data_IF_783509996937
#
_entry.id   IF_783509996937
#
_cell.length_a   1.000
_cell.length_b   1.000
_cell.length_c   1.000
_cell.angle_alpha   90.00
_cell.angle_beta   90.00
_cell.angle_gamma   90.00
#
_symmetry.space_group_name_H-M   'P 1'
#
loop_
_entity.id
_entity.type
_entity.pdbx_description
1 polymer ?
#
# COMPACT_ATOMS: atom_id res chain seq x y z
N UNK A 1 38.65 54.69 -23.69
CA UNK A 1 37.81 54.40 -22.23
C UNK A 1 36.86 53.51 -23.36
N UNK A 2 36.51 52.24 -23.38
CA UNK A 2 35.49 52.08 -23.55
C UNK A 2 34.63 51.43 -21.81
N UNK A 3 34.05 51.61 -21.56
CA UNK A 3 33.30 51.18 -20.42
C UNK A 3 31.94 50.72 -20.39
N UNK A 4 32.44 49.41 -20.74
CA UNK A 4 31.57 47.84 -20.91
C UNK A 4 30.75 47.55 -19.70
N UNK A 5 29.42 48.70 -19.43
CA UNK A 5 28.68 48.29 -18.70
C UNK A 5 28.27 46.66 -19.22
N UNK A 6 28.50 46.11 -17.92
CA UNK A 6 28.01 44.26 -17.66
C UNK A 6 26.76 44.74 -16.77
N UNK A 7 25.65 44.16 -17.77
CA UNK A 7 24.50 44.01 -17.11
C UNK A 7 24.19 42.66 -16.14
N UNK A 8 24.74 42.68 -15.06
CA UNK A 8 24.47 42.37 -14.49
C UNK A 8 23.35 41.06 -14.02
N UNK A 9 22.29 40.07 -14.77
CA UNK A 9 21.38 39.62 -15.15
C UNK A 9 21.32 39.01 -13.22
N UNK A 10 20.37 40.10 -12.53
CA UNK A 10 19.77 39.96 -11.19
C UNK A 10 19.04 38.61 -11.39
N UNK A 11 19.45 37.69 -11.41
CA UNK A 11 18.20 36.40 -11.34
C UNK A 11 17.71 36.61 -9.96
N UNK A 12 16.25 37.42 -9.29
CA UNK A 12 15.79 37.20 -8.60
C UNK A 12 16.11 35.90 -7.52
N UNK A 13 16.74 35.14 -6.69
CA UNK A 13 16.34 34.24 -5.76
C UNK A 13 14.90 34.52 -5.11
N UNK A 14 14.41 32.95 -4.16
CA UNK A 14 13.79 33.36 -3.63
C UNK A 14 14.23 32.84 -2.25
N UNK A 15 13.55 33.13 -1.13
CA UNK A 15 14.09 32.46 0.04
C UNK A 15 13.89 31.05 -0.03
N UNK A 16 14.74 30.03 0.62
CA UNK A 16 14.61 28.74 0.32
C UNK A 16 13.82 28.06 1.20
N UNK A 17 12.83 27.52 1.08
CA UNK A 17 12.32 26.64 1.82
C UNK A 17 12.26 25.44 2.23
N UNK A 18 13.19 25.62 3.58
CA UNK A 18 14.24 24.05 3.59
C UNK A 18 13.33 22.88 4.09
N UNK A 19 11.71 23.49 4.08
CA UNK A 19 10.51 22.48 3.98
C UNK A 19 9.36 22.60 4.43
N UNK A 20 8.88 21.21 3.37
CA UNK A 20 7.35 21.24 3.01
C UNK A 20 7.40 20.39 3.21
N UNK A 21 5.60 20.39 3.56
CA UNK A 21 4.68 19.34 4.28
C UNK A 21 3.34 19.03 3.42
N UNK A 22 3.06 17.71 3.15
CA UNK A 22 1.61 17.38 3.07
C UNK A 22 1.22 16.57 4.26
N UNK A 23 -0.42 16.79 4.05
CA UNK A 23 -1.62 15.64 5.09
C UNK A 23 -1.83 14.98 4.19
N UNK A 24 -2.11 13.43 4.85
CA UNK A 24 -2.44 12.47 3.89
C UNK A 24 -3.92 12.39 4.58
N UNK A 25 -5.22 12.23 3.90
CA UNK A 25 -6.01 12.47 3.83
C UNK A 25 -6.79 10.81 4.29
N UNK A 26 -6.67 10.49 5.61
CA UNK A 26 -6.92 9.11 5.60
C UNK A 26 -6.30 7.98 6.22
N UNK A 27 -6.64 6.55 6.31
CA UNK A 27 -6.26 5.82 7.10
C UNK A 27 -5.02 4.91 6.11
N UNK A 28 -3.79 5.51 6.24
CA UNK A 28 -2.77 4.71 5.32
C UNK A 28 -1.65 3.73 5.93
N UNK A 29 -1.89 2.99 5.39
CA UNK A 29 -0.76 1.43 6.53
C UNK A 29 0.57 2.58 5.70
N UNK A 30 1.67 2.84 6.68
CA UNK A 30 2.99 2.88 6.32
C UNK A 30 3.57 2.76 4.72
N UNK A 31 3.47 0.97 4.59
CA UNK A 31 3.71 0.65 3.20
C UNK A 31 3.23 1.01 2.36
N UNK A 32 1.95 1.29 2.30
CA UNK A 32 0.87 2.05 0.88
C UNK A 32 1.82 3.54 1.06
N UNK A 33 2.19 4.02 2.08
CA UNK A 33 2.70 5.28 1.71
C UNK A 33 4.23 5.58 1.46
N UNK A 34 4.62 4.45 1.85
CA UNK A 34 5.96 4.27 1.15
C UNK A 34 5.69 4.09 -0.55
N UNK A 35 5.15 3.12 -0.80
CA UNK A 35 4.72 2.91 -1.73
C UNK A 35 3.97 3.87 -2.86
N UNK A 36 3.07 4.43 -2.19
CA UNK A 36 2.87 5.94 -3.41
C UNK A 36 4.21 6.95 -3.83
N UNK A 37 5.11 7.04 -2.50
CA UNK A 37 6.29 7.94 -2.56
C UNK A 37 7.06 7.62 -3.61
N UNK A 38 7.10 5.96 -3.29
CA UNK A 38 8.51 5.57 -4.46
C UNK A 38 8.08 5.71 -5.72
N UNK A 39 6.60 5.51 -6.55
CA UNK A 39 6.17 5.37 -7.61
C UNK A 39 6.13 7.45 -8.09
N UNK A 40 5.84 7.70 -6.96
CA UNK A 40 6.10 9.36 -7.28
C UNK A 40 7.09 10.24 -7.56
N UNK A 41 8.27 9.37 -6.74
CA UNK A 41 9.54 9.80 -7.08
C UNK A 41 10.36 9.46 -8.40
N UNK A 42 9.53 7.76 -8.73
CA UNK A 42 10.45 7.46 -9.85
C UNK A 42 9.44 8.32 -11.16
N UNK A 43 8.11 8.77 -11.04
CA UNK A 43 7.64 9.83 -12.31
C UNK A 43 8.23 10.93 -12.66
N UNK A 44 8.80 11.11 -11.16
CA UNK A 44 9.54 13.06 -11.69
C UNK A 44 11.15 12.23 -11.26
N UNK A 45 11.28 11.38 -11.86
CA UNK A 45 12.74 11.30 -12.10
C UNK A 45 13.74 11.62 -11.10
N UNK A 46 13.44 10.94 -9.77
CA UNK A 46 14.33 11.03 -8.70
C UNK A 46 14.63 9.76 -8.58
N UNK A 47 16.31 9.52 -8.06
CA UNK A 47 16.91 8.18 -7.57
C UNK A 47 16.97 8.56 -6.29
N UNK A 48 16.21 7.11 -5.60
CA UNK A 48 16.70 6.64 -4.26
C UNK A 48 17.63 6.51 -3.81
N UNK A 49 18.29 7.31 -2.72
CA UNK A 49 20.10 6.91 -2.19
C UNK A 49 19.83 5.74 -1.58
N UNK A 50 18.60 6.35 -0.36
CA UNK A 50 19.37 5.80 1.05
C UNK A 50 17.44 6.16 1.13
N UNK A 51 17.06 4.69 1.94
CA UNK A 51 15.96 4.66 2.37
C UNK A 51 16.20 3.86 4.05
N UNK A 52 15.23 4.39 4.88
CA UNK A 52 15.46 3.93 6.58
C UNK A 52 13.67 4.12 7.08
N UNK A 53 13.68 2.57 7.59
CA UNK A 53 12.29 2.11 7.98
C UNK A 53 11.87 2.10 9.19
N UNK A 54 11.45 2.77 9.80
CA UNK A 54 10.55 2.10 11.07
C UNK A 54 9.34 1.56 11.19
N UNK A 55 9.22 0.85 12.33
CA UNK A 55 7.31 0.58 11.94
C UNK A 55 5.90 1.37 11.60
N UNK A 56 6.12 2.67 12.11
CA UNK A 56 5.04 3.65 11.59
C UNK A 56 5.36 4.78 10.89
N UNK A 57 7.26 4.94 10.70
CA UNK A 57 7.80 5.81 10.06
C UNK A 57 8.77 5.80 9.05
N UNK A 58 9.20 6.26 8.22
CA UNK A 58 10.21 5.93 7.55
C UNK A 58 10.73 7.68 6.83
N UNK A 59 12.19 7.71 6.29
CA UNK A 59 12.61 8.60 5.63
C UNK A 59 12.82 7.98 4.23
N UNK A 60 13.00 8.52 2.91
CA UNK A 60 13.26 8.74 1.57
C UNK A 60 14.14 9.37 1.17
N UNK A 61 15.83 9.37 1.12
CA UNK A 61 16.71 10.47 0.50
C UNK A 61 16.44 10.09 -0.71
N UNK A 62 16.39 11.19 -1.55
CA UNK A 62 16.20 11.00 -3.15
C UNK A 62 17.04 12.17 -3.65
N UNK A 63 17.56 11.61 -4.90
CA UNK A 63 18.69 12.86 -5.87
C UNK A 63 17.67 12.83 -7.04
N UNK A 64 17.54 14.39 -7.32
CA UNK A 64 17.60 14.60 -8.45
C UNK A 64 18.79 14.77 -9.33
N UNK A 65 18.64 14.52 -10.18
CA UNK A 65 19.96 14.52 -11.68
C UNK A 65 19.41 15.06 -12.92
N UNK A 66 19.69 16.30 -13.47
CA UNK A 66 18.83 16.59 -15.21
C UNK A 66 19.99 17.92 -15.19
N UNK A 67 20.57 17.53 -16.37
CA UNK A 67 21.51 18.30 -17.14
C UNK A 67 23.01 18.77 -16.30
N UNK A 68 22.81 20.13 -15.51
CA UNK A 68 23.80 20.62 -14.61
C UNK A 68 22.84 20.85 -13.19
N UNK A 69 21.64 20.40 -12.78
CA UNK A 69 21.54 20.68 -11.68
C UNK A 69 21.24 19.40 -11.19
N UNK A 70 21.71 19.26 -9.93
CA UNK A 70 21.80 18.04 -8.81
C UNK A 70 20.74 18.86 -7.85
N UNK A 71 19.62 18.09 -7.37
CA UNK A 71 19.00 18.29 -6.28
C UNK A 71 18.83 16.86 -4.84
N UNK A 72 19.82 17.19 -4.11
CA UNK A 72 18.48 15.99 -2.82
C UNK A 72 17.96 16.58 -1.77
N UNK A 73 17.07 15.77 -1.57
CA UNK A 73 15.91 15.94 -0.44
C UNK A 73 15.60 14.50 0.59
N UNK A 74 15.36 14.90 1.39
CA UNK A 74 15.03 13.87 2.42
C UNK A 74 13.09 13.50 2.87
N UNK A 75 12.54 12.81 2.71
CA UNK A 75 11.46 12.65 2.59
C UNK A 75 11.11 11.97 3.78
N UNK A 76 10.83 12.83 5.16
CA UNK A 76 10.06 12.09 6.13
C UNK A 76 8.62 11.47 5.98
N UNK A 77 8.30 10.88 6.51
CA UNK A 77 6.74 10.16 6.14
C UNK A 77 6.31 9.47 7.52
N UNK A 78 4.86 8.92 7.79
CA UNK A 78 4.44 8.61 8.66
C UNK A 78 2.81 8.35 8.48
N UNK A 79 1.80 7.89 9.01
CA UNK A 79 0.61 7.64 8.38
C UNK A 79 -0.03 8.77 7.99
N UNK A 80 -0.05 9.92 8.76
CA UNK A 80 -0.55 10.99 8.75
C UNK A 80 0.02 11.67 8.15
N UNK A 81 0.86 12.17 7.47
CA UNK A 81 1.73 13.18 6.81
C UNK A 81 3.20 12.42 5.82
N UNK A 82 3.71 13.40 5.26
CA UNK A 82 5.16 13.42 4.87
C UNK A 82 5.49 14.94 4.97
N UNK A 83 6.96 15.39 4.50
CA UNK A 83 7.56 16.17 5.46
C UNK A 83 9.05 15.80 4.44
N UNK A 84 9.30 16.89 3.02
CA UNK A 84 10.12 17.32 2.18
C UNK A 84 11.21 18.08 2.67
N UNK A 85 12.57 17.99 2.70
CA UNK A 85 13.36 18.80 3.38
C UNK A 85 14.68 18.42 3.03
N UNK A 86 14.79 20.26 2.52
CA UNK A 86 16.19 20.01 1.84
C UNK A 86 17.54 19.86 2.25
N UNK A 87 18.03 19.14 1.62
CA UNK A 87 19.53 19.19 1.68
C UNK A 87 20.80 19.33 1.41
N UNK A 88 20.73 19.46 -0.08
CA UNK A 88 21.80 20.37 -1.24
C UNK A 88 21.32 20.04 -2.16
N UNK A 89 22.03 20.77 -3.12
CA UNK A 89 21.89 21.14 -4.63
C UNK A 89 23.50 21.94 -5.47
N UNK A 90 23.27 21.33 -6.25
CA UNK A 90 24.41 21.87 -7.39
C UNK A 90 23.59 22.49 -8.45
N UNK A 91 24.09 24.17 -9.22
CA UNK A 91 23.00 24.56 -10.46
C UNK A 91 22.12 25.09 -9.90
N UNK A 92 21.87 25.41 -8.63
CA UNK A 92 20.51 26.14 -8.43
C UNK A 92 20.78 27.32 -6.84
N UNK A 93 22.20 27.62 -7.61
CA UNK A 93 23.06 29.06 -6.92
C UNK A 93 22.08 29.23 -5.65
N UNK A 94 22.75 28.40 -4.98
CA UNK A 94 21.81 28.40 -3.15
C UNK A 94 23.11 29.42 -2.44
N UNK A 95 22.67 30.54 -2.37
CA UNK A 95 23.76 31.57 -1.44
C UNK A 95 23.04 32.04 -0.23
N UNK A 96 23.69 32.37 0.97
CA UNK A 96 22.88 32.95 2.35
C UNK A 96 23.15 34.33 1.92
N UNK A 97 22.24 34.72 2.82
CA UNK A 97 22.81 36.58 3.12
C UNK A 97 23.27 36.44 4.62
N UNK A 98 23.75 37.75 5.17
CA UNK A 98 24.62 38.05 6.38
C UNK A 98 23.67 37.95 7.61
N UNK A 99 22.32 37.80 7.44
CA UNK A 99 21.20 37.50 8.35
C UNK A 99 21.08 35.89 8.32
N UNK A 100 21.65 34.93 7.63
CA UNK A 100 21.21 33.38 7.49
C UNK A 100 19.98 33.05 6.92
N UNK A 101 19.50 34.23 6.01
CA UNK A 101 18.67 33.76 4.94
C UNK A 101 19.39 32.99 4.04
N UNK A 102 18.96 31.75 3.93
CA UNK A 102 19.04 31.17 2.45
C UNK A 102 18.37 31.31 1.06
N UNK A 103 18.80 31.57 0.19
CA UNK A 103 18.51 32.31 -0.84
C UNK A 103 18.81 31.30 -2.10
N UNK A 104 17.80 30.89 -2.80
CA UNK A 104 18.01 29.87 -4.00
C UNK A 104 17.13 30.46 -5.18
N UNK A 105 17.45 29.38 -6.35
CA UNK A 105 16.62 29.76 -7.57
C UNK A 105 15.45 29.44 -7.71
N UNK A 106 14.52 29.97 -8.08
CA UNK A 106 12.49 30.06 -7.95
C UNK A 106 12.60 28.83 -8.71
N UNK A 107 13.30 27.59 -9.29
CA UNK A 107 13.36 26.54 -9.94
C UNK A 107 12.97 25.45 -8.95
N UNK A 108 13.56 25.22 -7.81
CA UNK A 108 13.42 24.69 -6.86
C UNK A 108 12.03 24.79 -5.86
N UNK A 109 11.87 25.82 -6.25
CA UNK A 109 9.99 25.81 -5.49
C UNK A 109 9.49 25.21 -6.49
N UNK A 110 9.58 25.23 -7.62
CA UNK A 110 8.54 24.76 -8.67
C UNK A 110 8.97 23.28 -8.77
N UNK A 111 10.06 22.82 -8.63
CA UNK A 111 10.76 21.52 -8.47
C UNK A 111 9.66 20.69 -7.46
N UNK A 112 10.26 21.26 -6.42
CA UNK A 112 9.21 20.64 -4.79
C UNK A 112 7.59 21.01 -5.12
N UNK A 113 7.15 21.70 -5.46
CA UNK A 113 5.44 21.92 -5.89
C UNK A 113 5.04 21.02 -6.63
N UNK A 114 5.93 20.57 -7.87
CA UNK A 114 5.78 19.46 -8.62
C UNK A 114 5.85 18.05 -7.72
N UNK A 115 6.85 17.72 -7.20
CA UNK A 115 6.69 16.38 -6.19
C UNK A 115 5.89 16.46 -5.45
N UNK A 116 5.51 17.69 -4.36
CA UNK A 116 4.20 17.45 -3.72
C UNK A 116 3.26 17.16 -4.87
N UNK A 117 2.98 17.67 -5.39
CA UNK A 117 1.46 17.27 -6.28
C UNK A 117 1.84 15.51 -6.83
N UNK A 118 2.45 15.18 -7.27
CA UNK A 118 2.70 13.66 -7.95
C UNK A 118 2.61 12.71 -6.36
N UNK A 119 3.24 13.41 -5.40
CA UNK A 119 2.93 12.32 -4.33
C UNK A 119 1.75 12.77 -3.65
N UNK A 120 0.80 13.66 -4.09
CA UNK A 120 -0.45 13.55 -3.81
C UNK A 120 -1.28 12.95 -4.12
N UNK A 121 -1.12 12.62 -5.98
CA UNK A 121 -2.19 12.18 -6.57
C UNK A 121 -1.57 10.74 -6.53
N UNK A 122 -0.19 10.21 -6.46
CA UNK A 122 0.10 9.20 -6.58
C UNK A 122 -0.83 8.28 -4.72
N UNK A 123 -0.62 8.78 -3.36
CA UNK A 123 -1.47 8.85 -2.75
C UNK A 123 -2.69 8.34 -2.79
N UNK A 124 -3.34 9.36 -3.53
CA UNK A 124 -4.90 9.04 -3.91
C UNK A 124 -5.28 8.34 -4.64
N UNK A 125 -4.38 7.64 -5.64
CA UNK A 125 -4.61 6.62 -6.95
C UNK A 125 -4.92 5.87 -6.49
N UNK A 126 -5.27 5.12 -5.64
CA UNK A 126 -5.88 3.61 -5.25
C UNK A 126 -7.17 3.51 -5.07
N UNK A 127 -7.28 5.16 -4.25
CA UNK A 127 -9.26 5.47 -4.08
C UNK A 127 -9.47 6.19 -5.31
N UNK A 128 -9.24 6.70 -6.37
CA UNK A 128 -9.74 7.09 -7.38
C UNK A 128 -9.90 5.26 -8.53
N UNK A 129 -8.84 4.62 -8.20
CA UNK A 129 -9.56 3.49 -9.18
C UNK A 129 -10.05 2.73 -8.56
N UNK A 130 -10.43 1.98 -7.06
CA UNK A 130 -11.55 1.50 -5.85
C UNK A 130 -12.64 1.94 -6.66
N UNK A 131 -13.07 3.55 -6.80
CA UNK A 131 -14.38 4.19 -6.81
C UNK A 131 -14.51 4.28 -8.47
N UNK A 132 -13.83 4.41 -9.30
CA UNK A 132 -13.56 3.63 -10.63
C UNK A 132 -14.43 2.24 -11.06
N UNK A 133 -13.77 1.41 -10.24
CA UNK A 133 -13.92 -0.44 -10.67
C UNK A 133 -15.68 -0.12 -9.85
N UNK A 134 -15.95 0.45 -8.34
CA UNK A 134 -17.24 0.25 -8.27
C UNK A 134 -18.51 1.47 -8.64
N UNK A 135 -18.10 2.25 -9.56
CA UNK A 135 -19.07 2.89 -10.74
C UNK A 135 -19.36 1.90 -12.38
N UNK A 136 -17.90 1.16 -12.36
CA UNK A 136 -18.56 0.22 -13.26
C UNK A 136 -19.09 -0.72 -13.15
N UNK A 137 -18.69 -1.28 -11.56
CA UNK A 137 -19.74 -2.74 -11.34
C UNK A 137 -21.61 -2.15 -11.11
N UNK A 138 -21.40 -0.53 -10.97
CA UNK A 138 -22.48 -0.10 -10.43
C UNK A 138 -23.70 -0.09 -12.09
N UNK A 139 -22.77 0.52 -12.90
CA UNK A 139 -23.21 0.37 -14.27
C UNK A 139 -23.64 -0.62 -14.91
N UNK A 140 -23.11 -1.95 -14.69
CA UNK A 140 -22.48 -3.19 -15.26
C UNK A 140 -24.41 -3.94 -14.44
N UNK A 141 -24.77 -3.39 -13.63
CA UNK A 141 -26.31 -4.13 -13.43
C UNK A 141 -26.95 -3.76 -14.14
N UNK A 142 -27.93 -4.58 -14.99
CA UNK A 142 -28.57 -4.11 -15.61
C UNK A 142 -29.94 -4.23 -14.83
N UNK A 143 -30.67 -3.58 -14.97
CA UNK A 143 -32.44 -3.03 -14.67
C UNK A 143 -32.84 -4.63 -14.64
N UNK A 144 -33.24 -4.82 -13.42
CA UNK A 144 -33.97 -6.60 -13.35
C UNK A 144 -35.41 -5.97 -13.58
N UNK A 145 -35.71 -5.63 -15.43
CA UNK A 145 -36.98 -5.66 -15.23
C UNK A 145 -37.97 -7.07 -14.52
N UNK A 146 -38.56 -6.82 -13.46
CA UNK A 146 -39.38 -7.84 -13.07
C UNK A 146 -40.43 -7.91 -13.76
N UNK A 147 -40.32 -8.79 -14.99
CA UNK A 147 -41.69 -9.29 -15.71
C UNK A 147 -42.70 -9.60 -14.57
N UNK A 148 -43.67 -9.07 -14.54
CA UNK A 148 -45.18 -9.51 -13.53
C UNK A 148 -45.67 -9.92 -14.77
N UNK A 149 -46.26 -11.35 -14.05
CA UNK A 149 -47.33 -12.23 -14.56
C UNK A 149 -48.62 -11.58 -14.92
N UNK A 150 -49.22 -11.25 -15.91
CA UNK A 150 -50.55 -10.82 -16.11
C UNK A 150 -51.09 -11.42 -15.30
N UNK A 151 -52.08 -10.72 -14.28
CA UNK A 151 -53.23 -11.12 -13.36
C UNK A 151 -54.57 -10.37 -13.80
N UNK A 152 -55.67 -11.09 -14.11
CA UNK A 152 -56.80 -10.76 -14.32
C UNK A 152 -57.66 -9.40 -13.91
N UNK A 153 -58.41 -8.74 -14.72
CA UNK A 153 -59.34 -7.67 -14.50
C UNK A 153 -59.94 -7.51 -13.48
N UNK A 154 -59.40 -6.84 -12.28
CA UNK A 154 -60.29 -6.55 -11.22
C UNK A 154 -59.84 -6.12 -9.74
N UNK A 155 -58.72 -5.82 -10.13
CA UNK A 155 -57.39 -5.13 -8.83
C UNK A 155 -57.15 -3.47 -9.30
N UNK A 156 -57.38 -2.53 -7.79
CA UNK A 156 -57.25 -1.57 -7.99
C UNK A 156 -55.55 -1.35 -7.57
N UNK A 157 -55.16 -0.68 -8.97
CA UNK A 157 -53.27 -0.81 -9.05
C UNK A 157 -53.33 0.74 -8.27
N UNK A 158 -52.70 0.52 -7.07
CA UNK A 158 -52.20 1.54 -6.52
C UNK A 158 -50.76 2.06 -7.14
N UNK A 159 -50.77 3.20 -7.57
CA UNK A 159 -49.22 3.23 -7.85
C UNK A 159 -48.23 3.08 -7.24
N UNK A 160 -46.99 2.34 -7.45
CA UNK A 160 -46.01 2.03 -6.72
C UNK A 160 -45.10 3.01 -6.35
N UNK A 161 -45.10 3.90 -5.31
CA UNK A 161 -44.06 5.18 -4.83
C UNK A 161 -42.89 3.78 -4.69
N UNK A 162 -42.23 4.93 -5.68
CA UNK A 162 -40.83 4.79 -5.80
C UNK A 162 -40.03 4.75 -4.79
N UNK A 163 -39.86 4.29 -3.81
CA UNK A 163 -38.91 4.05 -3.01
C UNK A 163 -37.66 4.55 -3.39
N UNK A 164 -36.80 6.04 -3.22
CA UNK A 164 -35.07 5.79 -3.50
C UNK A 164 -34.77 4.94 -2.45
N UNK A 165 -33.29 4.09 -3.12
CA UNK A 165 -33.18 3.48 -1.82
C UNK A 165 -32.49 4.83 -1.08
N UNK A 166 -32.32 4.94 0.34
CA UNK A 166 -31.55 5.55 0.91
C UNK A 166 -29.46 5.02 1.10
N UNK A 167 -28.93 5.13 0.58
CA UNK A 167 -27.81 4.72 0.71
C UNK A 167 -27.10 4.82 2.03
N UNK A 168 -27.83 3.68 2.92
CA UNK A 168 -26.61 3.69 4.14
C UNK A 168 -24.83 3.99 3.70
N UNK A 169 -24.56 4.58 4.34
CA UNK A 169 -23.19 4.57 3.82
C UNK A 169 -22.68 3.41 4.98
N UNK A 170 -21.64 2.44 4.42
CA UNK A 170 -20.88 1.26 5.36
C UNK A 170 -19.96 1.94 6.28
N UNK A 171 -20.55 2.26 7.70
CA UNK A 171 -19.19 2.40 8.68
C UNK A 171 -18.40 1.56 8.48
N UNK A 172 -17.09 1.35 8.09
CA UNK A 172 -16.48 0.82 8.12
C UNK A 172 -15.80 0.50 9.76
N UNK A 173 -16.26 -0.43 10.47
CA UNK A 173 -15.79 -1.25 11.26
C UNK A 173 -14.18 -1.22 11.91
N UNK A 174 -13.53 -0.32 13.06
CA UNK A 174 -12.53 0.07 13.14
C UNK A 174 -12.14 -1.39 13.86
N UNK A 175 -10.85 -1.58 13.22
CA UNK A 175 -10.37 -3.01 14.17
C UNK A 175 -9.80 -2.49 15.50
N UNK A 176 -10.59 -2.96 16.77
CA UNK A 176 -9.75 -2.85 17.80
C UNK A 176 -8.50 -3.47 18.51
N UNK A 177 -7.86 -2.85 18.46
CA UNK A 177 -6.19 -3.57 18.58
C UNK A 177 -6.01 -3.52 20.15
N UNK A 178 -5.80 -4.66 20.27
CA UNK A 178 -5.37 -5.34 21.78
C UNK A 178 -4.22 -4.97 21.75
N UNK A 179 -3.97 -4.03 22.57
CA UNK A 179 -1.93 -3.53 23.00
C UNK A 179 -1.41 -4.60 23.56
N UNK A 180 -0.21 -5.12 23.20
CA UNK A 180 0.60 -5.92 24.04
C UNK A 180 1.19 -4.91 25.06
N UNK A 181 0.53 -5.24 26.53
CA UNK A 181 1.62 -4.59 27.91
C UNK A 181 3.04 -5.34 27.52
N UNK A 182 3.96 -4.07 27.17
CA UNK A 182 5.31 -4.13 27.61
C UNK A 182 5.34 -4.07 28.93
N UNK A 183 6.20 -5.85 29.58
CA UNK A 183 6.56 -4.94 31.24
C UNK A 183 7.58 -6.77 31.13
N UNK A 184 8.81 -6.41 30.86
CA UNK A 184 10.08 -7.39 31.43
C UNK A 184 11.50 -6.38 31.15
N UNK A 185 12.05 -6.11 32.16
CA UNK A 185 13.13 -5.46 31.87
C UNK A 185 14.27 -6.46 32.20
N UNK A 186 15.48 -6.45 31.21
CA UNK A 186 16.47 -7.12 31.10
C UNK A 186 17.11 -7.56 32.54
N UNK A 187 17.50 -8.03 32.94
CA UNK A 187 18.67 -8.81 33.77
C UNK A 187 19.34 -10.05 33.47
N UNK A 188 20.55 -9.99 33.39
CA UNK A 188 21.61 -10.52 32.71
C UNK A 188 22.03 -11.74 33.55
N UNK A 189 22.72 -12.82 32.92
CA UNK A 189 23.59 -13.82 33.76
C UNK A 189 22.11 -15.00 34.38
N UNK A 190 22.80 -15.99 33.97
CA UNK A 190 24.04 -17.20 34.73
C UNK A 190 23.52 -18.74 33.87
N UNK A 191 24.83 -19.13 33.18
CA UNK A 191 24.49 -20.49 32.66
C UNK A 191 24.15 -21.12 33.71
N UNK A 192 23.45 -22.29 33.22
CA UNK A 192 23.45 -23.90 33.40
C UNK A 192 22.30 -24.66 32.62
N UNK A 193 22.60 -25.88 32.26
CA UNK A 193 22.29 -27.38 32.50
C UNK A 193 20.90 -27.69 32.02
N UNK A 194 20.92 -28.07 30.61
CA UNK A 194 19.77 -29.04 30.11
C UNK A 194 19.34 -30.18 31.11
N UNK A 195 18.38 -30.08 31.39
CA UNK A 195 17.36 -30.91 32.09
C UNK A 195 16.02 -31.32 31.38
N UNK A 196 16.07 -32.43 31.26
CA UNK A 196 15.11 -33.07 29.97
C UNK A 196 14.03 -33.61 31.33
N UNK A 197 13.21 -32.75 31.50
CA UNK A 197 12.06 -33.91 32.55
C UNK A 197 10.90 -34.18 31.55
N UNK A 198 11.11 -35.36 31.54
CA UNK A 198 9.76 -36.38 30.96
C UNK A 198 8.79 -36.20 32.02
N UNK A 199 7.75 -36.00 31.67
CA UNK A 199 6.56 -36.25 32.81
C UNK A 199 5.35 -37.17 32.09
N UNK A 200 5.21 -37.96 32.00
CA UNK A 200 4.22 -38.88 30.30
C UNK A 200 2.59 -38.65 31.21
N UNK A 201 1.90 -38.21 30.26
CA UNK A 201 0.40 -38.80 29.92
C UNK A 201 0.38 -38.99 28.41
N UNK A 202 -0.34 -39.72 28.88
CA UNK A 202 -0.74 -41.40 27.62
C UNK A 202 -1.51 -40.66 26.37
N UNK A 203 -1.27 -41.31 24.83
CA UNK A 203 -1.80 -41.37 23.94
C UNK A 203 -2.16 -40.05 22.52
N UNK A 204 -0.26 -40.26 22.07
CA UNK A 204 -0.88 -40.27 20.35
C UNK A 204 -1.23 -38.91 19.63
N UNK A 205 -0.27 -38.05 19.44
CA UNK A 205 -0.11 -37.80 18.49
C UNK A 205 1.05 -36.62 18.07
N UNK A 206 1.95 -37.10 16.77
CA UNK A 206 3.08 -36.70 16.72
C UNK A 206 2.75 -34.63 16.46
N UNK A 207 4.30 -34.36 16.77
CA UNK A 207 3.73 -32.96 16.22
C UNK A 207 3.89 -32.94 15.02
N UNK A 208 2.54 -32.80 14.58
CA UNK A 208 2.61 -32.68 12.96
C UNK A 208 3.10 -31.26 13.20
N UNK A 209 4.01 -30.86 12.64
CA UNK A 209 4.72 -29.72 11.72
C UNK A 209 3.23 -29.21 10.73
N UNK A 210 2.20 -28.15 11.92
CA UNK A 210 1.68 -27.78 11.18
C UNK A 210 1.73 -27.21 9.76
N UNK A 211 1.33 -28.13 8.45
CA UNK A 211 1.44 -27.16 7.20
C UNK A 211 0.88 -25.65 7.60
N UNK A 212 2.34 -24.89 7.05
CA UNK A 212 1.55 -23.24 7.05
C UNK A 212 0.07 -22.92 6.44
N UNK A 213 -0.93 -22.40 7.24
CA UNK A 213 -1.79 -21.96 6.50
C UNK A 213 -1.82 -20.88 5.66
N UNK A 214 -3.17 -20.98 5.06
CA UNK A 214 -3.49 -19.85 3.64
C UNK A 214 -2.71 -19.10 3.95
N UNK A 215 -3.04 -18.18 5.36
CA UNK A 215 -2.63 -16.85 5.86
C UNK A 215 -0.91 -17.03 6.17
N UNK A 216 -0.42 -17.80 6.47
CA UNK A 216 1.47 -18.32 6.78
C UNK A 216 1.59 -18.22 5.64
N UNK A 217 1.34 -19.12 4.70
CA UNK A 217 1.79 -18.90 2.61
C UNK A 217 1.98 -17.64 2.28
N UNK A 218 0.87 -16.76 2.44
CA UNK A 218 0.91 -15.44 1.89
C UNK A 218 1.56 -14.47 2.88
N UNK A 219 1.74 -14.30 4.03
CA UNK A 219 2.99 -13.79 4.36
C UNK A 219 4.20 -14.24 4.49
N UNK A 220 4.14 -15.23 4.49
CA UNK A 220 5.90 -15.72 4.05
C UNK A 220 6.37 -15.36 2.38
N UNK A 221 5.52 -15.34 1.54
CA UNK A 221 5.56 -14.53 0.06
C UNK A 221 5.53 -13.19 0.48
N UNK A 222 4.96 -12.41 0.64
CA UNK A 222 5.12 -11.19 1.56
C UNK A 222 4.22 -10.61 0.41
N UNK A 223 2.70 -11.36 0.13
CA UNK A 223 1.10 -10.90 -0.05
C UNK A 223 0.69 -9.81 1.21
N UNK A 224 -0.14 -8.88 1.04
CA UNK A 224 -0.19 -7.71 2.45
C UNK A 224 -1.74 -8.33 2.73
N UNK A 225 -1.77 -8.43 3.83
CA UNK A 225 -3.32 -8.71 4.90
C UNK A 225 -4.23 -8.82 4.64
N UNK A 226 -4.62 -7.64 3.52
CA UNK A 226 -5.62 -7.78 2.58
C UNK A 226 -6.11 -8.60 1.82
N UNK A 227 -5.16 -9.34 0.89
CA UNK A 227 -5.10 -10.91 -0.04
C UNK A 227 -5.82 -12.27 1.58
N UNK A 228 -5.97 -11.83 2.67
CA UNK A 228 -6.27 -13.11 3.63
C UNK A 228 -7.69 -13.40 3.34
N UNK A 229 -8.74 -12.28 2.66
CA UNK A 229 -9.96 -12.68 2.30
C UNK A 229 -10.01 -14.02 1.29
N UNK A 230 -9.71 -13.84 0.74
CA UNK A 230 -8.57 -15.07 -0.46
C UNK A 230 -8.87 -16.24 0.21
N UNK A 231 -8.08 -16.30 1.52
CA UNK A 231 -7.96 -17.66 1.85
C UNK A 231 -9.12 -18.31 2.40
N UNK A 232 -10.49 -17.56 2.69
CA UNK A 232 -11.86 -18.22 2.91
C UNK A 232 -12.17 -18.80 2.42
N UNK A 233 -12.17 -20.33 2.84
CA UNK A 233 -13.02 -21.04 2.62
C UNK A 233 -12.01 -22.15 1.16
N UNK A 234 -10.69 -21.59 0.89
CA UNK A 234 -9.97 -22.31 0.04
C UNK A 234 -9.02 -23.35 0.97
N UNK A 235 -8.94 -24.52 0.13
CA UNK A 235 -8.53 -25.69 0.79
C UNK A 235 -7.01 -25.22 1.23
N UNK A 236 -6.02 -25.40 1.98
CA UNK A 236 -5.07 -24.82 2.89
C UNK A 236 -4.01 -25.52 1.55
N UNK A 237 -3.56 -26.94 1.27
CA UNK A 237 -3.16 -27.36 -0.08
C UNK A 237 -2.68 -26.87 -0.79
N UNK A 238 -3.98 -26.93 -1.82
CA UNK A 238 -4.10 -26.24 -3.00
C UNK A 238 -3.37 -24.49 -2.54
N UNK A 239 -4.05 -23.74 -2.04
CA UNK A 239 -3.81 -22.62 -1.71
C UNK A 239 -2.31 -22.62 -1.43
N UNK A 240 -1.31 -23.33 -0.73
CA UNK A 240 -0.23 -23.18 -0.79
C UNK A 240 0.82 -23.22 -1.87
N UNK A 241 0.00 -24.59 -2.67
CA UNK A 241 1.11 -24.80 -3.49
C UNK A 241 0.89 -23.36 -4.95
N UNK A 242 -0.36 -22.80 -5.31
CA UNK A 242 -0.53 -22.06 -6.16
C UNK A 242 -0.19 -20.65 -5.68
N UNK A 243 0.22 -20.37 -3.71
CA UNK A 243 1.00 -19.13 -3.77
C UNK A 243 2.61 -19.51 -4.36
N UNK A 244 3.15 -21.00 -3.83
CA UNK A 244 4.52 -21.11 -4.13
C UNK A 244 4.35 -21.08 -5.25
N UNK A 245 3.87 -21.69 -6.28
CA UNK A 245 4.07 -21.20 -8.33
C UNK A 245 3.66 -19.92 -8.22
N UNK A 246 3.64 -18.72 -7.38
CA UNK A 246 4.09 -17.95 -7.56
C UNK A 246 2.41 -16.93 -8.44
N UNK A 247 1.38 -17.76 -8.08
CA UNK A 247 0.21 -17.15 -8.71
C UNK A 247 -0.58 -16.15 -7.79
N UNK A 248 -1.35 -15.53 -8.63
CA UNK A 248 -2.19 -14.14 -7.63
C UNK A 248 -3.10 -14.96 -6.66
N UNK A 249 -3.04 -14.28 -5.19
CA UNK A 249 -4.05 -14.44 -4.18
C UNK A 249 -5.54 -14.22 -4.97
N UNK A 250 -5.71 -13.95 -5.67
CA UNK A 250 -7.25 -13.48 -6.33
C UNK A 250 -7.21 -15.06 -6.74
N UNK A 251 -6.72 -15.68 -6.88
CA UNK A 251 -6.77 -17.21 -7.72
C UNK A 251 -7.37 -18.49 -6.12
N UNK A 252 -6.68 -17.95 -5.55
CA UNK A 252 -7.58 -19.17 -4.11
C UNK A 252 -8.85 -19.37 -4.60
N UNK A 253 -9.74 -18.28 -4.84
CA UNK A 253 -10.86 -18.69 -4.98
C UNK A 253 -11.47 -19.85 -5.83
N UNK A 254 -10.39 -20.49 -6.73
CA UNK A 254 -10.47 -21.64 -7.48
C UNK A 254 -9.89 -23.24 -6.62
N UNK A 255 -9.36 -23.01 -5.28
CA UNK A 255 -8.98 -23.97 -4.56
C UNK A 255 -10.11 -24.41 -3.58
N UNK A 256 -11.61 -23.34 -3.48
CA UNK A 256 -12.49 -23.79 -2.53
C UNK A 256 -12.86 -24.72 -2.89
N UNK A 257 -12.89 -26.07 -2.24
CA UNK A 257 -13.40 -27.43 -2.46
C UNK A 257 -12.82 -28.13 -3.66
N UNK A 258 -11.68 -27.77 -3.89
CA UNK A 258 -10.91 -28.19 -4.71
C UNK A 258 -10.38 -30.17 -3.84
N UNK A 259 -10.14 -30.99 -4.80
CA UNK A 259 -9.11 -32.44 -3.97
C UNK A 259 -7.86 -32.13 -3.96
N UNK A 260 -7.24 -31.86 -2.74
CA UNK A 260 -6.12 -31.70 -2.37
C UNK A 260 -5.02 -32.62 -3.01
N UNK A 261 -5.12 -33.62 -3.59
CA UNK A 261 -4.04 -34.49 -4.79
C UNK A 261 -4.21 -33.96 -6.18
N UNK A 262 -5.44 -34.02 -6.59
CA UNK A 262 -5.73 -33.49 -7.95
C UNK A 262 -5.36 -31.85 -8.12
N UNK A 263 -5.45 -31.01 -7.14
CA UNK A 263 -5.58 -29.87 -7.29
C UNK A 263 -3.86 -29.64 -7.15
N UNK A 264 -3.22 -30.62 -6.59
CA UNK A 264 -1.43 -30.65 -6.16
C UNK A 264 -0.98 -30.68 -7.53
N UNK A 265 -1.16 -32.37 -7.95
CA UNK A 265 -0.93 -32.55 -9.12
C UNK A 265 -0.80 -31.78 -10.09
N UNK A 266 -2.08 -30.81 -10.67
CA UNK A 266 -2.27 -30.16 -11.64
C UNK A 266 -1.19 -28.86 -11.67
N UNK A 267 -0.99 -28.09 -10.67
CA UNK A 267 -0.47 -26.81 -10.28
C UNK A 267 0.82 -27.12 -10.37
N UNK A 268 1.77 -28.25 -9.47
CA UNK A 268 3.04 -28.65 -9.86
C UNK A 268 3.25 -29.08 -11.15
N UNK A 269 2.36 -29.81 -12.16
CA UNK A 269 1.97 -30.27 -13.77
C UNK A 269 2.35 -29.10 -14.72
N UNK A 270 2.23 -27.43 -14.39
CA UNK A 270 2.10 -26.34 -14.80
C UNK A 270 0.59 -26.01 -15.47
N UNK A 271 0.08 -26.74 -14.63
CA UNK A 271 -1.75 -26.26 -15.08
C UNK A 271 -2.23 -25.03 -14.54
N UNK A 272 -3.13 -24.18 -15.33
CA UNK A 272 -3.91 -23.02 -15.07
C UNK A 272 -4.52 -23.01 -13.97
N UNK A 273 -4.45 -21.68 -13.07
CA UNK A 273 -5.58 -21.59 -11.61
C UNK A 273 -7.17 -21.90 -11.76
N UNK A 274 -7.36 -21.88 -13.77
CA UNK A 274 -8.75 -21.81 -13.93
C UNK A 274 -9.39 -23.65 -13.94
N UNK A 275 -8.03 -24.01 -13.86
CA UNK A 275 -8.57 -25.71 -14.18
C UNK A 275 -8.70 -26.71 -13.32
N UNK A 276 -8.49 -25.82 -11.56
CA UNK A 276 -8.94 -26.49 -10.59
C UNK A 276 -9.89 -26.88 -10.27
N UNK A 277 -11.06 -26.21 -11.12
CA UNK A 277 -12.62 -26.42 -11.11
C UNK A 277 -12.96 -27.94 -11.57
N UNK A 278 -11.87 -28.55 -12.22
CA UNK A 278 -12.24 -29.81 -12.52
C UNK A 278 -11.70 -30.81 -11.38
N UNK A 279 -11.00 -30.48 -10.39
CA UNK A 279 -10.57 -30.98 -9.15
C UNK A 279 -11.73 -31.40 -7.73
N UNK A 280 -12.43 -30.42 -8.24
CA UNK A 280 -13.65 -30.75 -7.41
C UNK A 280 -15.03 -31.80 -7.64
#
# INVERSE_FOLDING_TARGET
MVLGTLAVGCGRGVPLRTMTAGAISGSYAPNDVRAALFRALEADRFVIENEQQGPQQGQIVARYTRRRITLRVAIAYDTTGYRIQYLDSAGLRHSQDRNGTAWIHPRYDRMVTHLQRQIDDELQRPLREAREHQLRLAAAQPDTVVVAPVVAPGVIVQQPQYAQPQYAQPQYAQPQYVQPQAGVQAQAGVQAQVSVGVAAGPEAGMPQAAMPSCEAALADIGHPASTEIFCQGAEPTCAQELLYQGHEPSQLIFCRGAEPSCSVSLLRGGGLPVELGQCR
#
